data_IF_886748234100
#
_entry.id   IF_886748234100
#
_cell.length_a   1.000
_cell.length_b   1.000
_cell.length_c   1.000
_cell.angle_alpha   90.00
_cell.angle_beta   90.00
_cell.angle_gamma   90.00
#
_symmetry.space_group_name_H-M   'P 1'
#
loop_
_entity.id
_entity.type
_entity.pdbx_description
1 polymer ?
#
# COMPACT_ATOMS: atom_id res chain seq x y z
N UNK A 1 -27.16 -9.95 -12.74
CA UNK A 1 -26.43 -10.35 -11.48
C UNK A 1 -25.63 -8.64 -12.33
N UNK A 2 -25.64 -7.84 -10.77
CA UNK A 2 -24.74 -6.07 -11.21
C UNK A 2 -23.08 -6.85 -11.16
N UNK A 3 -22.56 -6.60 -11.97
CA UNK A 3 -20.92 -6.93 -11.88
C UNK A 3 -20.28 -6.77 -10.85
N UNK A 4 -20.44 -6.02 -9.54
CA UNK A 4 -19.97 -6.45 -8.17
C UNK A 4 -20.33 -7.26 -7.76
N UNK A 5 -21.80 -7.93 -7.66
CA UNK A 5 -21.95 -9.31 -7.38
C UNK A 5 -20.95 -10.35 -8.08
N UNK A 6 -20.98 -10.07 -9.09
CA UNK A 6 -20.13 -11.43 -10.24
C UNK A 6 -18.95 -11.14 -9.37
N UNK A 7 -18.58 -10.10 -9.57
CA UNK A 7 -16.80 -9.70 -8.76
C UNK A 7 -16.91 -10.51 -7.37
N UNK A 8 -17.90 -10.42 -6.35
CA UNK A 8 -17.54 -10.35 -4.97
C UNK A 8 -17.24 -12.00 -5.01
N UNK A 9 -17.89 -12.65 -5.76
CA UNK A 9 -18.23 -14.26 -6.30
C UNK A 9 -16.99 -15.05 -6.40
N UNK A 10 -16.32 -13.95 -7.22
CA UNK A 10 -15.12 -14.39 -7.47
C UNK A 10 -13.88 -14.22 -6.51
N UNK A 11 -13.79 -13.16 -5.77
CA UNK A 11 -12.88 -12.91 -5.07
C UNK A 11 -13.42 -14.16 -4.25
N UNK A 12 -14.63 -15.12 -3.22
CA UNK A 12 -14.96 -15.53 -2.27
C UNK A 12 -14.28 -17.04 -2.68
N UNK A 13 -14.42 -17.34 -4.43
CA UNK A 13 -14.26 -18.47 -4.64
C UNK A 13 -12.53 -18.66 -4.69
N UNK A 14 -11.97 -17.16 -4.98
CA UNK A 14 -10.23 -17.03 -4.85
C UNK A 14 -9.88 -17.42 -3.62
N UNK A 15 -10.66 -17.64 -2.32
CA UNK A 15 -10.10 -17.71 -1.40
C UNK A 15 -9.99 -16.26 -0.58
N UNK A 16 -10.87 -15.10 -1.26
CA UNK A 16 -10.50 -13.98 -0.45
C UNK A 16 -11.94 -14.01 0.84
N UNK A 17 -11.50 -13.73 1.86
CA UNK A 17 -13.04 -13.24 3.03
C UNK A 17 -13.47 -12.27 3.12
N UNK A 18 -14.58 -12.28 2.34
CA UNK A 18 -15.37 -10.87 2.48
C UNK A 18 -16.72 -11.12 2.99
N UNK A 19 -16.27 -10.47 4.58
CA UNK A 19 -17.70 -10.47 5.72
C UNK A 19 -18.99 -9.87 5.22
N UNK A 20 -20.12 -10.50 5.33
CA UNK A 20 -21.35 -9.83 5.00
C UNK A 20 -21.57 -8.45 4.93
N UNK A 21 -21.33 -7.89 6.14
CA UNK A 21 -21.20 -6.74 6.35
C UNK A 21 -20.48 -5.66 5.31
N UNK A 22 -19.39 -6.31 4.96
CA UNK A 22 -18.39 -5.48 3.84
C UNK A 22 -19.47 -6.00 2.79
N UNK A 23 -19.60 -7.11 1.96
CA UNK A 23 -20.16 -7.39 0.67
C UNK A 23 -21.45 -6.73 0.85
N UNK A 24 -22.52 -6.37 1.66
CA UNK A 24 -23.43 -5.57 1.59
C UNK A 24 -23.13 -3.99 1.61
N UNK A 25 -21.96 -3.50 1.92
CA UNK A 25 -21.28 -2.29 1.71
C UNK A 25 -21.10 -2.12 0.41
N UNK A 26 -20.02 -3.34 -0.57
CA UNK A 26 -20.00 -3.23 -1.99
C UNK A 26 -20.75 -2.81 -2.48
N UNK A 27 -21.43 -3.56 -2.11
CA UNK A 27 -23.23 -3.73 -3.13
C UNK A 27 -23.82 -2.42 -3.20
N UNK A 28 -23.48 -1.82 -2.47
CA UNK A 28 -24.59 -0.12 -2.17
C UNK A 28 -23.44 0.97 -2.44
N UNK A 29 -22.19 1.28 -1.99
CA UNK A 29 -21.43 2.00 -2.62
C UNK A 29 -21.04 1.25 -3.96
N UNK A 30 -21.55 3.25 -4.87
CA UNK A 30 -21.21 3.05 -6.26
C UNK A 30 -19.74 3.51 -6.56
N UNK A 31 -19.01 2.40 -7.23
CA UNK A 31 -17.35 2.73 -7.48
C UNK A 31 -17.28 4.01 -8.02
N UNK A 32 -18.11 4.45 -8.79
CA UNK A 32 -18.12 5.18 -10.49
C UNK A 32 -18.54 6.91 -9.30
N UNK A 33 -18.57 6.81 -8.33
CA UNK A 33 -19.30 8.14 -7.58
C UNK A 33 -17.84 8.59 -7.09
N UNK A 34 -16.47 7.91 -7.05
CA UNK A 34 -15.43 7.91 -6.36
C UNK A 34 -14.30 8.26 -7.29
N UNK A 35 -14.57 7.95 -8.68
CA UNK A 35 -13.24 8.56 -9.88
C UNK A 35 -14.56 9.05 -11.39
N UNK A 36 -13.74 9.95 -12.12
CA UNK A 36 -13.96 10.59 -13.15
C UNK A 36 -12.99 9.26 -14.13
N UNK A 37 -12.86 8.16 -14.25
CA UNK A 37 -11.61 7.20 -14.87
C UNK A 37 -12.39 5.87 -15.34
N UNK A 38 -12.44 5.31 -16.25
CA UNK A 38 -13.14 4.44 -16.34
C UNK A 38 -12.78 2.86 -15.17
N UNK A 39 -14.48 2.50 -14.88
CA UNK A 39 -14.17 1.81 -13.77
C UNK A 39 -14.54 0.18 -14.46
N UNK A 40 -14.15 0.01 -15.54
CA UNK A 40 -14.32 -1.29 -15.91
C UNK A 40 -13.58 -2.21 -15.74
N UNK A 41 -11.70 -1.87 -15.36
CA UNK A 41 -11.17 -2.85 -14.89
C UNK A 41 -11.18 -3.16 -13.18
N UNK A 42 -11.88 -2.09 -12.69
CA UNK A 42 -12.14 -2.49 -11.26
C UNK A 42 -13.06 -3.96 -10.92
N UNK A 43 -14.06 -4.25 -11.91
CA UNK A 43 -14.59 -5.27 -11.67
C UNK A 43 -13.66 -6.49 -12.53
N UNK A 44 -12.48 -6.35 -12.51
CA UNK A 44 -11.35 -7.40 -13.27
C UNK A 44 -10.49 -7.45 -11.96
N UNK A 45 -10.86 -6.98 -10.97
CA UNK A 45 -10.11 -7.24 -9.59
C UNK A 45 -8.62 -6.23 -9.58
N UNK A 46 -9.01 -5.36 -10.22
CA UNK A 46 -7.39 -4.18 -10.82
C UNK A 46 -7.85 -3.12 -9.70
N UNK A 47 -6.59 -2.08 -9.50
CA UNK A 47 -6.63 -0.87 -9.05
C UNK A 47 -6.76 -0.07 -9.92
N UNK A 48 -7.57 0.96 -10.04
CA UNK A 48 -8.28 2.01 -10.63
C UNK A 48 -7.75 3.59 -10.74
N UNK A 49 -7.18 4.37 -11.29
CA UNK A 49 -7.02 5.86 -10.78
C UNK A 49 -8.33 6.49 -10.81
N UNK A 50 -7.68 7.78 -9.72
CA UNK A 50 -8.79 8.31 -9.32
C UNK A 50 -8.66 10.26 -9.75
N UNK A 51 -7.07 10.22 -9.18
CA UNK A 51 -6.27 11.24 -9.30
C UNK A 51 -4.94 11.26 -10.27
N UNK A 52 -4.82 12.11 -11.34
CA UNK A 52 -3.55 12.38 -11.93
C UNK A 52 -2.98 13.95 -11.51
N UNK A 53 -2.01 13.96 -11.54
CA UNK A 53 -1.30 15.52 -11.54
C UNK A 53 -0.53 15.58 -12.67
N UNK A 54 -0.50 17.15 -12.45
CA UNK A 54 0.26 17.74 -13.43
C UNK A 54 1.56 17.35 -13.95
N UNK A 55 2.45 16.85 -13.42
CA UNK A 55 3.97 16.16 -13.02
C UNK A 55 3.74 14.28 -13.45
N UNK A 56 2.62 13.73 -13.56
CA UNK A 56 2.20 12.53 -14.34
C UNK A 56 2.13 11.68 -13.32
N UNK A 57 2.19 12.21 -11.78
CA UNK A 57 1.87 11.00 -10.60
C UNK A 57 0.69 10.61 -10.77
N UNK A 58 0.17 9.10 -11.18
CA UNK A 58 -1.11 8.55 -10.48
C UNK A 58 -1.19 7.82 -9.32
N UNK A 59 -2.18 8.55 -8.29
CA UNK A 59 -3.13 8.23 -7.68
C UNK A 59 -4.43 7.07 -7.71
N UNK A 60 -3.92 5.73 -7.34
CA UNK A 60 -5.40 4.86 -7.32
C UNK A 60 -6.15 4.39 -6.11
N UNK A 61 -7.54 4.37 -6.79
CA UNK A 61 -8.53 3.28 -5.79
C UNK A 61 -7.44 1.72 -5.59
N UNK A 62 -7.54 1.26 -4.79
CA UNK A 62 -7.04 0.09 -4.44
C UNK A 62 -7.75 -1.19 -5.13
N UNK A 63 -7.16 -2.66 -5.61
CA UNK A 63 -7.88 -3.33 -6.28
C UNK A 63 -8.91 -4.32 -4.98
N UNK A 64 -9.86 -4.54 -5.72
CA UNK A 64 -11.50 -4.95 -4.47
C UNK A 64 -10.56 -6.03 -3.79
N UNK A 65 -10.05 -7.53 -4.20
CA UNK A 65 -9.47 -8.39 -3.24
C UNK A 65 -8.74 -7.46 -2.34
N UNK A 66 -8.06 -6.43 -2.41
CA UNK A 66 -7.60 -5.68 -1.38
C UNK A 66 -8.20 -4.61 -0.37
N UNK A 67 -9.19 -4.34 -1.09
CA UNK A 67 -10.39 -3.49 -0.09
C UNK A 67 -11.07 -4.47 0.78
N UNK A 68 -11.31 -5.90 0.10
CA UNK A 68 -12.12 -6.41 1.01
C UNK A 68 -10.77 -7.89 2.06
N UNK A 69 -10.22 -7.76 1.78
CA UNK A 69 -8.82 -7.70 2.82
C UNK A 69 -8.67 -6.63 3.97
N UNK A 70 -8.60 -6.04 3.75
CA UNK A 70 -8.50 -4.34 4.63
C UNK A 70 -9.69 -3.97 5.56
N UNK A 71 -10.61 -4.37 5.11
CA UNK A 71 -11.95 -3.95 5.69
C UNK A 71 -12.26 -5.55 6.35
N UNK A 72 -11.88 -6.88 6.09
CA UNK A 72 -11.61 -7.87 6.76
C UNK A 72 -11.16 -7.75 8.10
N UNK A 73 -10.19 -7.59 8.09
CA UNK A 73 -8.87 -7.33 9.15
C UNK A 73 -8.93 -5.66 9.76
N UNK A 74 -10.24 -4.88 9.51
CA UNK A 74 -10.14 -4.05 10.56
C UNK A 74 -11.34 -3.85 11.59
N UNK A 75 -11.90 -5.55 11.11
CA UNK A 75 -13.03 -5.61 12.26
C UNK A 75 -13.89 -4.69 12.62
N UNK A 76 -14.29 -3.40 11.88
CA UNK A 76 -15.64 -3.47 11.98
C UNK A 76 -16.64 -3.10 12.68
N UNK A 77 -17.35 -2.04 13.34
CA UNK A 77 -18.95 -2.54 14.05
C UNK A 77 -19.17 -1.16 14.24
N UNK A 78 -20.64 -1.01 14.29
CA UNK A 78 -21.72 0.53 14.52
C UNK A 78 -21.73 1.10 15.65
N UNK A 79 -21.37 2.63 15.15
CA UNK A 79 -20.70 3.48 16.56
C UNK A 79 -19.20 4.06 16.31
N UNK A 80 -18.17 2.73 15.97
CA UNK A 80 -17.32 3.06 16.06
C UNK A 80 -16.69 4.76 15.33
N UNK A 81 -15.41 4.90 15.58
CA UNK A 81 -14.84 6.04 15.13
C UNK A 81 -13.55 5.49 14.44
N UNK A 82 -12.94 5.55 13.20
CA UNK A 82 -12.45 5.17 12.46
C UNK A 82 -11.27 6.38 11.66
N UNK A 83 -9.90 6.47 11.94
CA UNK A 83 -9.10 6.74 11.02
C UNK A 83 -8.98 6.46 9.67
N UNK A 84 -8.67 7.04 8.77
CA UNK A 84 -8.23 6.59 7.49
C UNK A 84 -7.43 7.27 6.80
N UNK A 85 -5.65 7.11 6.84
CA UNK A 85 -5.00 7.80 6.22
C UNK A 85 -4.55 7.26 4.62
N UNK A 86 -4.82 8.00 3.74
CA UNK A 86 -4.55 8.03 2.45
C UNK A 86 -5.88 7.89 1.80
N UNK A 87 -6.60 8.96 1.13
CA UNK A 87 -7.67 9.43 0.34
C UNK A 87 -7.56 8.16 -0.51
N UNK A 88 -7.44 8.07 -1.24
CA UNK A 88 -7.51 6.54 -2.05
C UNK A 88 -9.12 6.73 -3.12
N UNK A 89 -9.10 7.86 -3.54
CA UNK A 89 -10.49 8.59 -4.10
C UNK A 89 -12.18 8.74 -2.99
N UNK A 90 -11.72 8.21 -1.63
CA UNK A 90 -12.72 8.29 -0.77
C UNK A 90 -13.18 6.70 -0.66
N UNK A 91 -13.26 6.14 -2.10
CA UNK A 91 -14.01 4.71 -1.69
C UNK A 91 -14.34 3.81 -0.62
N UNK A 92 -12.75 3.51 0.10
CA UNK A 92 -12.82 2.67 1.67
C UNK A 92 -13.46 3.75 2.73
N UNK A 93 -13.36 4.90 2.93
CA UNK A 93 -13.94 5.81 3.53
C UNK A 93 -15.53 5.85 3.45
N UNK A 94 -16.15 6.10 2.06
CA UNK A 94 -16.87 5.46 2.00
C UNK A 94 -18.02 4.10 2.89
N UNK A 95 -17.25 2.79 2.20
CA UNK A 95 -17.78 1.72 2.51
C UNK A 95 -17.47 1.56 4.54
N UNK A 96 -16.45 2.32 4.83
CA UNK A 96 -16.29 2.48 6.42
C UNK A 96 -17.11 2.90 7.16
N UNK A 97 -17.69 4.23 6.63
CA UNK A 97 -19.05 5.09 6.92
C UNK A 97 -20.19 4.22 6.91
N UNK A 98 -20.27 3.45 5.88
CA UNK A 98 -21.60 2.59 5.56
C UNK A 98 -21.43 1.62 7.13
N UNK A 99 -20.26 0.48 7.27
CA UNK A 99 -20.33 -0.28 8.42
C UNK A 99 -20.55 0.21 9.45
N UNK A 100 -19.93 1.46 9.52
CA UNK A 100 -20.17 2.21 11.33
C UNK A 100 -21.45 2.99 11.32
N UNK A 101 -21.89 3.49 10.51
CA UNK A 101 -23.39 3.45 10.30
C UNK A 101 -23.28 5.44 11.00
N UNK A 102 -24.68 5.92 10.94
CA UNK A 102 -25.09 6.76 11.42
C UNK A 102 -24.10 7.76 12.79
N UNK A 103 -24.17 6.96 13.79
CA UNK A 103 -23.47 6.78 15.23
C UNK A 103 -22.16 6.76 15.09
N UNK A 104 -21.43 6.39 13.70
CA UNK A 104 -19.89 6.07 13.54
C UNK A 104 -19.35 7.28 13.04
N UNK A 105 -18.08 7.29 12.96
CA UNK A 105 -17.55 8.35 12.39
C UNK A 105 -16.46 8.05 11.21
N UNK A 106 -15.76 8.76 10.69
CA UNK A 106 -14.65 8.27 9.29
C UNK A 106 -13.93 9.39 9.37
N UNK A 107 -12.64 10.01 9.91
CA UNK A 107 -11.40 10.72 9.88
C UNK A 107 -10.41 10.21 9.21
N UNK A 108 -10.71 11.05 7.65
CA UNK A 108 -10.19 10.77 6.32
C UNK A 108 -8.89 11.61 6.54
N UNK A 109 -7.68 11.51 6.22
CA UNK A 109 -6.44 11.95 6.36
C UNK A 109 -5.59 11.90 5.08
N UNK A 110 -5.06 12.88 4.48
CA UNK A 110 -4.17 12.01 3.15
C UNK A 110 -3.42 13.97 3.21
N UNK A 111 -1.86 13.82 2.66
CA UNK A 111 -1.08 15.54 2.90
C UNK A 111 -0.97 15.73 1.43
N UNK A 112 -1.93 15.25 0.36
CA UNK A 112 -2.63 15.71 -0.67
C UNK A 112 -3.17 16.86 -0.45
N UNK A 113 -3.30 18.20 -0.79
CA UNK A 113 -5.04 19.06 -0.74
C UNK A 113 -5.21 18.61 -1.85
N UNK A 114 -5.31 17.81 -3.52
CA UNK A 114 -5.60 18.07 -4.20
C UNK A 114 -6.47 16.29 -4.20
N UNK A 115 -6.19 15.49 -3.68
CA UNK A 115 -6.50 14.36 -3.14
C UNK A 115 -7.59 14.44 -1.97
N UNK A 116 -7.85 15.34 -1.23
CA UNK A 116 -8.87 15.66 -0.06
C UNK A 116 -9.57 16.64 -0.80
N UNK A 117 -8.64 17.62 -1.79
CA UNK A 117 -10.11 18.27 -2.54
C UNK A 117 -11.35 17.13 -3.57
N UNK A 118 -10.81 16.13 -3.99
CA UNK A 118 -11.13 15.70 -4.62
C UNK A 118 -12.42 14.23 -3.78
N UNK A 119 -11.97 14.02 -2.46
CA UNK A 119 -12.81 13.44 -1.95
C UNK A 119 -13.57 14.50 -1.37
N UNK A 120 -13.75 15.40 -0.79
CA UNK A 120 -14.43 16.52 -0.33
C UNK A 120 -15.61 16.98 -1.53
N UNK A 121 -15.61 16.84 -2.76
CA UNK A 121 -16.05 16.87 -3.89
C UNK A 121 -16.98 15.95 -4.20
N UNK A 122 -17.00 14.41 -3.84
CA UNK A 122 -17.47 13.67 -3.92
C UNK A 122 -18.13 13.03 -2.71
N UNK A 123 -17.76 13.70 -1.57
CA UNK A 123 -18.52 13.23 -0.50
C UNK A 123 -19.60 14.31 0.37
N UNK A 124 -20.20 15.41 -0.75
CA UNK A 124 -21.49 15.69 -0.16
C UNK A 124 -22.64 14.94 0.60
N UNK A 125 -22.54 14.16 0.50
CA UNK A 125 -24.00 13.59 1.08
C UNK A 125 -23.50 12.79 2.05
N UNK A 126 -22.59 12.59 2.67
CA UNK A 126 -21.35 11.69 3.80
C UNK A 126 -21.00 12.42 4.68
N UNK A 127 -22.37 12.87 5.67
CA UNK A 127 -22.18 13.14 7.15
C UNK A 127 -21.57 13.27 8.34
N UNK A 128 -20.88 11.31 7.99
CA UNK A 128 -20.06 10.85 9.18
C UNK A 128 -18.97 11.07 8.70
N UNK A 129 -18.46 11.16 7.51
CA UNK A 129 -17.01 11.37 6.91
C UNK A 129 -16.38 13.00 7.02
N UNK A 130 -15.10 13.19 7.85
CA UNK A 130 -14.40 14.65 7.85
C UNK A 130 -13.26 13.60 7.04
N UNK A 131 -12.93 14.76 6.41
CA UNK A 131 -11.33 14.97 4.89
C UNK A 131 -10.70 16.36 6.03
N UNK A 132 -9.33 15.69 5.88
CA UNK A 132 -8.54 16.57 6.51
C UNK A 132 -7.31 16.74 5.30
N UNK A 133 -6.68 17.81 5.09
CA UNK A 133 -5.45 17.78 4.80
C UNK A 133 -4.11 17.55 5.65
N UNK A 134 -3.07 16.87 5.62
CA UNK A 134 -2.26 16.79 6.53
C UNK A 134 -1.12 17.69 5.84
N UNK A 135 -0.31 18.23 7.07
CA UNK A 135 1.22 18.78 6.50
C UNK A 135 2.49 17.64 5.98
N UNK A 136 2.27 16.53 7.08
CA UNK A 136 3.49 15.45 6.81
C UNK A 136 2.56 14.23 7.36
N UNK A 137 2.59 12.75 6.89
CA UNK A 137 2.31 11.34 7.62
C UNK A 137 2.96 11.51 9.16
N UNK A 138 3.98 12.02 9.27
CA UNK A 138 4.60 11.90 10.91
C UNK A 138 4.28 12.96 11.67
N UNK A 139 3.71 14.14 10.99
CA UNK A 139 2.62 15.31 11.89
C UNK A 139 1.52 14.82 12.13
N UNK A 140 1.33 15.28 13.63
CA UNK A 140 -0.13 15.35 14.25
C UNK A 140 -1.15 16.55 13.32
N UNK A 141 -1.86 16.20 12.99
CA UNK A 141 -3.03 17.05 12.13
C UNK A 141 -3.53 18.14 13.14
N UNK A 142 -3.74 19.26 13.61
CA UNK A 142 -3.92 20.67 14.16
C UNK A 142 -5.29 20.35 14.64
N UNK A 143 -5.57 20.58 16.07
CA UNK A 143 -6.78 20.32 16.44
C UNK A 143 -7.73 18.70 16.28
N UNK A 144 -6.54 17.79 16.27
CA UNK A 144 -7.18 16.36 16.19
C UNK A 144 -6.89 15.77 17.15
N UNK A 145 -7.63 16.35 18.49
CA UNK A 145 -7.54 15.51 20.35
C UNK A 145 -8.01 13.73 19.54
N UNK A 146 -7.77 13.15 20.33
CA UNK A 146 -8.42 11.95 20.57
C UNK A 146 -8.08 10.55 20.78
N UNK A 147 -8.27 9.33 21.46
CA UNK A 147 -8.20 8.46 21.47
C UNK A 147 -8.55 7.61 20.15
N UNK A 148 -7.73 6.73 20.00
CA UNK A 148 -8.22 6.00 18.61
C UNK A 148 -8.35 4.52 18.23
N UNK A 149 -9.26 4.29 17.71
CA UNK A 149 -10.03 2.76 18.56
C UNK A 149 -9.89 2.02 16.98
N UNK A 150 -9.83 2.42 15.75
CA UNK A 150 -9.06 1.50 14.67
C UNK A 150 -8.20 2.83 13.13
N UNK A 151 -7.57 2.64 13.15
CA UNK A 151 -6.72 3.06 12.32
C UNK A 151 -6.02 2.68 11.01
N UNK A 152 -6.86 2.97 10.10
CA UNK A 152 -6.16 2.30 8.76
C UNK A 152 -5.34 3.39 7.85
N UNK A 153 -3.82 2.47 7.41
CA UNK A 153 -3.44 3.42 6.24
C UNK A 153 -3.27 2.72 5.32
N UNK A 154 -3.64 3.37 3.83
CA UNK A 154 -3.75 2.98 3.05
C UNK A 154 -3.08 3.06 2.18
N UNK A 155 -1.67 3.83 2.43
CA UNK A 155 -0.70 3.71 1.80
C UNK A 155 0.55 3.75 2.03
N UNK A 156 1.90 3.05 1.66
CA UNK A 156 3.31 2.66 2.10
C UNK A 156 3.55 3.70 3.15
N UNK A 157 4.21 3.34 4.30
CA UNK A 157 4.97 4.03 5.05
C UNK A 157 6.39 2.86 5.53
N UNK A 158 7.36 3.15 6.10
CA UNK A 158 8.34 3.02 6.71
C UNK A 158 7.94 2.03 8.18
N UNK A 159 7.40 2.87 9.08
CA UNK A 159 6.52 2.67 10.38
C UNK A 159 5.22 3.68 11.04
N UNK A 160 5.02 2.70 11.88
CA UNK A 160 3.95 3.90 12.21
C UNK A 160 4.17 5.15 12.79
N UNK A 161 3.58 6.13 12.56
CA UNK A 161 3.57 7.42 13.13
C UNK A 161 3.45 7.39 14.55
N UNK A 162 4.44 8.27 15.57
CA UNK A 162 4.47 8.15 16.60
C UNK A 162 3.12 9.06 17.14
N UNK A 163 2.72 9.91 16.55
CA UNK A 163 1.51 9.99 17.41
C UNK A 163 0.20 9.50 16.52
N UNK A 164 0.53 8.52 15.91
CA UNK A 164 -0.79 7.89 15.91
C UNK A 164 -0.34 6.41 16.69
N UNK A 165 0.45 5.66 17.22
CA UNK A 165 1.01 4.36 17.48
C UNK A 165 0.78 5.35 19.32
N UNK A 166 1.44 6.25 19.68
CA UNK A 166 1.00 7.10 21.20
C UNK A 166 -0.70 7.17 21.34
N UNK A 167 -1.56 6.78 20.58
CA UNK A 167 -3.24 7.72 20.62
C UNK A 167 -3.80 6.23 20.39
N UNK A 168 -3.32 5.24 20.02
CA UNK A 168 -4.05 3.58 19.78
C UNK A 168 -4.13 3.18 21.43
N UNK A 169 -5.67 3.57 21.48
CA UNK A 169 -6.01 2.86 22.64
C UNK A 169 -6.33 1.04 23.30
N UNK A 170 -6.30 0.88 24.46
CA UNK A 170 -5.98 -0.32 24.58
C UNK A 170 -7.21 -1.29 23.99
N UNK A 171 -7.26 -2.32 23.41
CA UNK A 171 -7.51 -3.26 22.36
C UNK A 171 -7.96 -2.73 21.12
N UNK A 172 -7.47 -1.01 20.65
CA UNK A 172 -7.44 -0.45 19.63
C UNK A 172 -6.03 -1.23 18.68
N UNK A 173 -6.49 -0.58 17.13
CA UNK A 173 -5.19 -1.30 16.21
C UNK A 173 -4.75 -0.20 15.18
N UNK A 174 -3.83 -0.22 14.66
CA UNK A 174 -3.61 0.21 13.41
C UNK A 174 -3.86 -0.96 12.50
N UNK A 175 -3.77 -0.56 10.91
CA UNK A 175 -3.66 -1.63 10.24
C UNK A 175 -3.05 -0.48 9.24
N UNK A 176 -1.35 -1.30 8.26
CA UNK A 176 -1.00 -0.63 7.32
C UNK A 176 0.19 -1.54 6.35
N UNK A 177 0.23 -1.03 5.68
CA UNK A 177 1.61 -1.71 4.59
C UNK A 177 2.15 -0.96 5.41
N UNK A 178 3.51 -1.98 5.75
CA UNK A 178 4.67 -1.18 6.26
C UNK A 178 5.70 -1.67 5.60
N UNK A 179 6.89 -0.97 5.34
CA UNK A 179 8.12 -1.73 4.54
C UNK A 179 8.87 -0.69 3.59
N UNK A 180 9.52 -1.68 2.76
CA UNK A 180 10.07 -0.29 1.80
C UNK A 180 8.96 -0.09 0.36
N UNK A 181 9.54 0.36 -0.57
CA UNK A 181 7.95 0.03 -1.45
C UNK A 181 9.01 -1.45 -2.80
N UNK A 182 10.14 -1.50 -2.28
CA UNK A 182 9.94 -2.96 -3.14
C UNK A 182 9.63 -4.15 -2.12
N UNK A 183 9.45 -4.29 -0.87
CA UNK A 183 9.30 -5.01 -0.01
C UNK A 183 8.38 -4.27 1.15
N UNK A 184 6.95 -4.77 0.99
CA UNK A 184 5.82 -4.07 2.61
C UNK A 184 4.97 -5.10 2.80
N UNK A 185 4.83 -5.40 4.06
CA UNK A 185 3.88 -6.28 4.79
C UNK A 185 2.99 -5.63 5.09
N UNK A 186 1.49 -6.20 4.92
CA UNK A 186 0.37 -5.36 5.79
C UNK A 186 0.26 -6.04 7.08
N UNK A 187 0.32 -5.10 7.68
CA UNK A 187 0.90 -5.09 9.69
C UNK A 187 -0.22 -4.73 10.17
N UNK A 188 -0.99 -5.63 11.20
CA UNK A 188 -1.93 -5.26 12.30
C UNK A 188 -0.67 -4.99 13.37
N UNK A 189 -0.94 -3.77 13.67
CA UNK A 189 -0.55 -3.30 15.34
C UNK A 189 -1.47 -3.19 16.23
N UNK A 190 -1.61 -3.92 16.95
CA UNK A 190 -3.06 -4.20 18.21
C UNK A 190 -2.06 -3.40 19.67
N UNK A 191 -2.85 -2.42 20.57
CA UNK A 191 -2.35 -2.15 21.46
C UNK A 191 -2.69 -2.92 22.64
N UNK A 192 -2.12 -3.61 23.62
CA UNK A 192 -2.33 -4.50 24.66
C UNK A 192 -1.78 -3.80 25.75
N UNK A 193 -2.44 -2.78 26.41
CA UNK A 193 -1.96 -2.33 28.13
C UNK A 193 -0.62 -1.06 27.44
N UNK A 194 0.47 -0.96 27.48
CA UNK A 194 1.40 -0.02 27.45
C UNK A 194 2.53 -0.76 26.23
N UNK A 195 2.23 -1.77 25.28
CA UNK A 195 2.78 -2.01 24.64
C UNK A 195 1.79 -2.23 23.66
N UNK A 196 2.64 -2.53 21.82
CA UNK A 196 1.98 -2.92 20.82
C UNK A 196 2.64 -3.77 20.39
N UNK A 197 1.54 -4.73 19.91
CA UNK A 197 1.96 -5.87 19.28
C UNK A 197 1.90 -6.23 17.80
N UNK A 198 2.82 -6.76 17.19
CA UNK A 198 2.82 -7.02 15.86
C UNK A 198 2.19 -8.02 14.99
N UNK A 199 1.02 -8.02 14.28
CA UNK A 199 1.18 -9.44 13.33
C UNK A 199 0.92 -9.19 12.11
N UNK A 200 1.87 -9.90 11.21
CA UNK A 200 1.65 -9.65 9.38
C UNK A 200 0.52 -10.41 9.03
N UNK A 201 0.54 -9.93 8.32
CA UNK A 201 -0.78 -10.38 7.18
C UNK A 201 -0.44 -10.79 5.97
N UNK A 202 0.65 -10.85 5.39
CA UNK A 202 1.31 -11.00 4.23
C UNK A 202 1.92 -9.91 3.36
N UNK A 203 2.46 -10.41 2.48
CA UNK A 203 3.19 -9.23 1.38
C UNK A 203 2.04 -8.89 0.55
N UNK A 204 2.31 -7.49 0.30
CA UNK A 204 1.16 -6.68 -0.26
C UNK A 204 1.93 -5.46 -1.13
N UNK A 205 1.67 -4.81 -1.72
CA UNK A 205 2.12 -3.91 -2.89
C UNK A 205 1.43 -2.32 -2.77
N UNK A 206 1.03 -1.02 -1.92
CA UNK A 206 0.95 0.00 -1.73
C UNK A 206 2.26 0.94 -2.38
N UNK A 207 1.35 1.61 -3.03
CA UNK A 207 2.46 3.32 -3.75
C UNK A 207 2.28 3.79 -2.46
N UNK A 208 3.66 5.20 -2.02
CA UNK A 208 3.60 6.00 -1.23
C UNK A 208 2.27 6.74 -1.12
N UNK A 209 2.34 6.98 0.43
CA UNK A 209 0.98 7.89 0.58
C UNK A 209 1.01 9.34 0.28
N UNK A 210 2.53 9.85 0.12
CA UNK A 210 2.36 11.12 -0.55
C UNK A 210 2.49 11.03 -1.97
N UNK A 211 1.68 12.01 -2.79
CA UNK A 211 2.16 12.16 -4.10
C UNK A 211 3.17 12.57 -4.64
N UNK A 212 4.67 13.04 -3.44
CA UNK A 212 5.30 13.66 -4.67
C UNK A 212 6.45 12.13 -4.60
N UNK A 213 6.06 11.21 -3.89
CA UNK A 213 6.77 10.22 -3.76
C UNK A 213 6.36 9.14 -4.57
N UNK A 214 5.02 9.27 -5.67
CA UNK A 214 4.10 8.47 -6.61
C UNK A 214 4.45 9.00 -8.02
N UNK A 215 5.57 10.18 -7.83
CA UNK A 215 6.06 10.15 -9.19
C UNK A 215 6.66 9.26 -10.12
N UNK A 216 6.25 9.09 -11.61
CA UNK A 216 6.44 7.94 -11.85
C UNK A 216 8.18 8.39 -12.74
N UNK A 217 9.19 8.54 -12.18
CA UNK A 217 10.43 8.80 -12.53
C UNK A 217 11.19 7.34 -12.62
N UNK A 218 12.24 7.80 -13.76
CA UNK A 218 13.47 6.24 -13.62
C UNK A 218 13.78 6.32 -11.92
N UNK A 219 14.04 5.30 -11.72
CA UNK A 219 14.68 4.38 -10.57
C UNK A 219 16.01 5.45 -9.97
N UNK A 220 15.29 6.16 -8.63
CA UNK A 220 16.45 7.28 -7.78
C UNK A 220 17.26 6.21 -6.82
N UNK A 221 18.09 6.60 -6.28
CA UNK A 221 18.95 5.57 -5.55
C UNK A 221 18.34 5.41 -4.80
N UNK A 222 17.62 5.38 -4.22
CA UNK A 222 17.33 5.13 -2.82
C UNK A 222 15.56 4.16 -3.01
N UNK A 223 15.35 4.04 -4.25
CA UNK A 223 14.57 3.17 -4.70
C UNK A 223 15.13 1.77 -5.04
N UNK A 224 16.41 1.96 -5.56
CA UNK A 224 17.29 1.13 -6.09
C UNK A 224 17.83 0.29 -4.76
N UNK A 225 18.05 1.03 -3.65
CA UNK A 225 19.17 0.77 -2.48
C UNK A 225 17.98 -0.33 -2.01
N UNK A 226 16.79 0.28 -1.69
CA UNK A 226 15.53 -0.91 -1.06
C UNK A 226 15.03 -1.98 -1.59
N UNK A 227 15.00 -2.12 -3.09
CA UNK A 227 15.35 -3.14 -3.68
C UNK A 227 16.47 -3.91 -3.71
N UNK A 228 17.38 -3.65 -3.53
CA UNK A 228 19.05 -4.40 -3.19
C UNK A 228 18.93 -4.80 -1.40
N UNK A 229 17.94 -4.09 -0.73
CA UNK A 229 17.80 -4.58 0.72
C UNK A 229 16.91 -5.90 0.63
N UNK A 230 15.61 -5.61 -0.05
CA UNK A 230 15.25 -7.01 -0.44
C UNK A 230 15.46 -8.28 -1.00
N UNK A 231 16.64 -7.84 -2.05
CA UNK A 231 17.06 -9.06 -2.41
C UNK A 231 18.07 -9.78 -1.68
N UNK A 232 19.00 -8.94 -1.10
CA UNK A 232 19.63 -9.58 0.57
C UNK A 232 18.14 -9.79 1.50
N UNK A 233 17.51 -9.80 2.03
CA UNK A 233 16.21 -10.28 2.60
C UNK A 233 16.20 -11.75 2.45
N UNK A 234 15.67 -11.71 0.92
CA UNK A 234 15.13 -13.03 0.02
C UNK A 234 16.69 -13.93 0.33
N UNK A 235 17.61 -13.47 -0.08
CA UNK A 235 18.37 -14.41 0.02
C UNK A 235 18.59 -14.82 1.20
N UNK A 236 18.96 -14.84 2.30
CA UNK A 236 18.79 -15.22 3.43
C UNK A 236 17.53 -15.88 3.66
N UNK A 237 16.41 -15.37 3.35
CA UNK A 237 15.47 -16.21 3.96
C UNK A 237 15.64 -17.70 3.28
N UNK A 238 16.23 -17.75 1.87
CA UNK A 238 16.24 -19.11 0.79
C UNK A 238 17.70 -19.50 0.65
N UNK A 239 17.85 -18.84 2.20
CA UNK A 239 19.78 -19.57 2.27
C UNK A 239 20.39 -19.90 1.08
N UNK A 240 20.33 -18.35 0.04
CA UNK A 240 21.04 -18.24 -1.25
C UNK A 240 21.88 -16.96 -1.10
N UNK A 241 22.90 -17.39 -1.46
CA UNK A 241 23.73 -15.99 -1.73
C UNK A 241 25.29 -16.40 -1.46
N UNK A 242 25.98 -15.90 -1.36
CA UNK A 242 27.42 -16.32 -1.13
C UNK A 242 27.93 -14.97 -0.32
N UNK A 243 29.12 -15.28 0.95
CA UNK A 243 29.00 -14.02 1.78
C UNK A 243 29.47 -13.13 1.20
N UNK A 244 30.32 -13.36 0.39
CA UNK A 244 31.22 -12.05 -0.56
C UNK A 244 30.13 -10.89 -1.62
N UNK A 245 29.06 -11.77 -1.85
CA UNK A 245 27.84 -11.01 -2.50
C UNK A 245 27.15 -10.02 -1.89
N UNK A 246 27.02 -10.78 -0.43
CA UNK A 246 26.23 -10.13 0.50
C UNK A 246 26.61 -9.07 1.28
N UNK A 247 28.19 -9.00 1.48
CA UNK A 247 29.07 -7.66 1.77
C UNK A 247 28.91 -6.86 0.48
N UNK A 248 29.03 -7.12 -0.62
CA UNK A 248 28.99 -6.24 -1.67
C UNK A 248 27.81 -5.47 -1.94
N UNK A 249 26.72 -6.28 -1.79
CA UNK A 249 25.33 -5.83 -1.88
C UNK A 249 25.09 -4.54 -0.74
N UNK A 250 25.61 -5.06 0.43
CA UNK A 250 25.32 -3.99 1.54
C UNK A 250 26.17 -2.65 1.56
N UNK A 251 27.29 -2.74 1.07
CA UNK A 251 28.47 -1.87 0.68
C UNK A 251 27.67 -1.00 -0.66
N UNK A 252 27.02 -1.64 -1.14
CA UNK A 252 26.12 -0.79 -2.49
C UNK A 252 25.19 -0.20 -2.26
N UNK A 253 24.25 -0.24 -0.63
CA UNK A 253 23.10 0.26 -0.62
C UNK A 253 23.81 1.15 0.45
N UNK A 254 24.72 1.15 1.27
CA UNK A 254 24.91 1.96 2.05
C UNK A 254 25.61 3.31 1.38
N UNK A 255 26.71 3.07 -0.47
CA UNK A 255 26.99 4.24 -0.80
C UNK A 255 25.79 4.60 -1.67
N UNK A 256 24.53 4.49 -2.15
CA UNK A 256 23.66 4.80 -3.20
C UNK A 256 22.52 5.30 -2.06
N UNK A 257 22.39 5.25 -0.48
CA UNK A 257 21.79 6.07 0.37
C UNK A 257 22.40 7.07 1.00
N UNK A 258 24.32 7.39 0.30
CA UNK A 258 25.04 8.54 0.53
C UNK A 258 24.92 9.75 -0.50
N UNK A 259 24.40 9.00 -1.60
CA UNK A 259 24.03 9.80 -2.63
C UNK A 259 23.31 10.96 -2.19
N UNK A 260 23.59 12.20 -3.07
CA UNK A 260 22.61 13.77 -2.67
C UNK A 260 21.12 13.31 -3.11
N UNK A 261 20.38 13.73 -2.22
CA UNK A 261 19.09 13.21 -2.27
C UNK A 261 18.00 14.33 -3.52
N UNK A 262 18.90 14.96 -3.71
CA UNK A 262 18.14 15.75 -4.97
C UNK A 262 18.96 15.33 -6.56
N UNK A 263 19.79 14.33 -6.45
CA UNK A 263 20.65 13.58 -7.86
C UNK A 263 19.49 13.19 -8.55
N UNK A 264 19.07 13.75 -9.69
CA UNK A 264 18.20 13.50 -10.56
C UNK A 264 18.41 11.78 -11.40
N UNK A 265 17.20 11.37 -11.32
CA UNK A 265 17.49 9.83 -11.99
C UNK A 265 18.53 9.98 -13.13
N UNK A 266 18.50 8.83 -13.61
CA UNK A 266 19.52 8.43 -15.07
C UNK A 266 18.68 8.73 -16.29
N UNK A 267 19.48 9.44 -17.11
CA UNK A 267 18.78 9.65 -18.42
C UNK A 267 17.94 11.19 -17.96
N UNK A 268 17.91 12.05 -16.78
CA UNK A 268 17.64 13.44 -16.49
C UNK A 268 18.27 13.86 -15.99
N UNK A 269 18.27 15.37 -15.84
CA UNK A 269 19.13 16.13 -15.10
C UNK A 269 20.19 16.73 -16.21
N UNK A 270 20.36 16.18 -17.37
CA UNK A 270 21.70 15.96 -18.52
C UNK A 270 22.66 15.78 -17.78
N UNK A 271 22.77 14.70 -17.26
CA UNK A 271 24.07 14.17 -16.87
C UNK A 271 24.23 12.73 -17.84
N UNK A 272 25.71 12.78 -18.35
CA UNK A 272 25.38 11.29 -18.93
C UNK A 272 25.31 9.76 -18.21
N UNK A 273 24.63 9.15 -18.95
CA UNK A 273 24.60 7.89 -18.30
C UNK A 273 26.19 6.76 -17.54
N UNK A 274 27.09 7.09 -18.30
CA UNK A 274 28.53 6.73 -18.19
C UNK A 274 28.94 7.83 -16.74
N UNK A 275 28.71 8.72 -16.57
CA UNK A 275 29.31 9.72 -15.39
C UNK A 275 28.16 9.79 -14.23
N UNK A 276 27.19 9.15 -14.46
CA UNK A 276 26.03 9.13 -13.85
C UNK A 276 26.31 8.28 -12.47
N UNK A 277 26.88 9.20 -10.80
CA UNK A 277 26.94 8.28 -9.63
C UNK A 277 26.35 7.26 -9.50
N UNK A 278 25.15 7.54 -9.42
CA UNK A 278 24.30 6.11 -9.31
C UNK A 278 24.72 4.77 -10.05
N UNK A 279 24.74 4.90 -11.43
CA UNK A 279 25.41 3.95 -12.49
C UNK A 279 26.55 3.64 -12.43
N UNK A 280 27.72 4.67 -12.04
CA UNK A 280 28.87 4.23 -11.58
C UNK A 280 29.36 3.15 -10.11
N UNK A 281 28.12 3.44 -9.18
CA UNK A 281 27.84 2.54 -8.64
C UNK A 281 27.39 1.07 -8.54
N UNK A 282 26.50 1.12 -9.63
CA UNK A 282 26.17 -0.27 -9.63
C UNK A 282 27.14 -0.75 -11.35
N UNK A 283 28.09 0.16 -11.10
CA UNK A 283 29.07 -1.00 -12.59
C UNK A 283 29.83 -1.46 -12.06
N UNK A 284 30.25 -0.52 -10.82
CA UNK A 284 31.81 -1.31 -9.68
C UNK A 284 31.16 -1.91 -9.14
N UNK A 285 30.21 -1.99 -8.30
CA UNK A 285 29.70 -3.20 -7.34
C UNK A 285 29.11 -4.60 -8.76
N UNK A 286 28.70 -4.57 -10.25
CA UNK A 286 28.42 -5.39 -10.58
C UNK A 286 28.98 -6.39 -10.98
N UNK A 287 30.30 -7.09 -10.87
CA UNK A 287 31.16 -8.47 -10.86
C UNK A 287 30.20 -8.99 -9.42
N UNK A 288 29.86 -8.14 -8.26
CA UNK A 288 29.19 -8.84 -6.84
C UNK A 288 27.85 -9.25 -7.13
N UNK A 289 27.22 -8.92 -7.52
CA UNK A 289 25.68 -9.22 -7.69
C UNK A 289 25.13 -9.44 -9.11
N UNK A 290 25.89 -10.01 -10.26
CA UNK A 290 25.43 -10.57 -11.76
C UNK A 290 24.54 -11.44 -11.49
N UNK A 291 25.07 -12.50 -10.57
CA UNK A 291 23.71 -14.05 -9.98
C UNK A 291 23.01 -13.27 -9.72
N UNK A 292 22.72 -12.72 -9.31
CA UNK A 292 21.13 -12.09 -8.36
C UNK A 292 20.90 -11.36 -9.28
N UNK A 293 20.94 -10.67 -10.20
CA UNK A 293 20.23 -9.75 -11.49
C UNK A 293 19.31 -10.33 -11.55
N UNK A 294 19.00 -11.35 -12.02
CA UNK A 294 17.65 -12.54 -12.61
C UNK A 294 16.70 -12.33 -11.35
N UNK A 295 16.79 -12.44 -10.05
CA UNK A 295 16.20 -12.52 -9.18
C UNK A 295 15.83 -10.38 -8.96
N UNK A 296 16.63 -9.67 -9.22
CA UNK A 296 16.21 -8.18 -9.16
C UNK A 296 15.44 -8.02 -10.41
N UNK A 297 15.42 -8.49 -11.69
CA UNK A 297 14.73 -8.25 -12.59
C UNK A 297 13.39 -8.66 -12.52
N UNK A 298 13.52 -9.74 -11.84
CA UNK A 298 11.80 -10.15 -10.95
C UNK A 298 11.14 -9.40 -9.90
N UNK A 299 11.80 -8.78 -9.48
CA UNK A 299 11.51 -7.59 -7.71
C UNK A 299 10.83 -6.64 -8.92
N UNK A 300 11.65 -6.20 -9.69
CA UNK A 300 11.14 -4.58 -10.65
C UNK A 300 9.77 -4.68 -11.25
N UNK A 301 9.05 -6.13 -11.55
CA UNK A 301 8.06 -6.13 -11.88
C UNK A 301 7.16 -7.23 -10.96
N UNK A 302 6.72 -6.42 -10.01
CA UNK A 302 6.05 -7.06 -9.11
C UNK A 302 4.63 -7.40 -10.04
N UNK A 303 4.49 -8.50 -9.97
CA UNK A 303 2.72 -9.48 -10.55
C UNK A 303 2.02 -9.14 -9.40
N UNK A 304 0.67 -7.93 -9.28
CA UNK A 304 0.08 -7.98 -8.20
C UNK A 304 -1.10 -9.14 -9.08
N UNK A 305 -1.93 -9.52 -7.43
CA UNK A 305 -2.49 -10.81 -7.43
C UNK A 305 -3.80 -9.73 -7.84
N UNK A 306 -4.23 -10.98 -8.25
CA UNK A 306 -5.79 -10.50 -9.33
C UNK A 306 -6.35 -11.62 -8.87
N UNK A 307 -7.50 -12.43 -7.82
CA UNK A 307 -7.96 -13.56 -7.03
C UNK A 307 -9.37 -12.96 -7.91
N UNK A 308 -9.87 -12.26 -8.41
CA UNK A 308 -11.40 -11.99 -8.37
C UNK A 308 -11.05 -11.66 -10.52
N UNK A 309 -10.31 -11.81 -11.19
CA UNK A 309 -9.93 -11.46 -12.48
C UNK A 309 -11.17 -12.40 -13.30
N UNK A 310 -11.42 -12.23 -14.38
CA UNK A 310 -12.56 -12.59 -15.41
C UNK A 310 -12.13 -14.23 -15.39
N UNK A 311 -10.42 -14.70 -15.90
CA UNK A 311 -10.07 -15.94 -16.43
C UNK A 311 -9.31 -16.76 -15.16
N UNK A 312 -9.89 -15.88 -13.89
CA UNK A 312 -9.37 -17.28 -12.99
C UNK A 312 -9.93 -18.93 -12.94
N UNK A 313 -9.15 -19.46 -13.53
CA UNK A 313 -9.16 -20.66 -13.77
C UNK A 313 -8.45 -21.55 -13.15
N UNK A 314 -9.05 -22.68 -12.33
CA UNK A 314 -8.26 -23.60 -11.12
C UNK A 314 -7.64 -24.13 -11.52
N UNK A 315 -7.14 -24.37 -13.09
CA UNK A 315 -5.81 -25.29 -13.77
C UNK A 315 -4.57 -24.80 -13.30
N UNK A 316 -4.14 -23.62 -13.21
CA UNK A 316 -3.13 -22.66 -12.58
C UNK A 316 -2.68 -23.12 -11.32
N UNK A 317 -3.54 -23.92 -11.06
CA UNK A 317 -2.95 -24.44 -9.03
C UNK A 317 -2.12 -25.48 -9.49
N UNK A 318 -1.99 -26.16 -10.57
CA UNK A 318 -0.36 -26.88 -10.45
C UNK A 318 0.88 -26.96 -10.38
N UNK A 319 0.84 -25.29 -10.01
CA UNK A 319 2.31 -24.97 -9.42
C UNK A 319 1.84 -24.62 -7.82
N UNK A 320 1.60 -25.63 -7.37
CA UNK A 320 1.44 -25.77 -5.42
C UNK A 320 1.81 -24.45 -5.15
N UNK A 321 1.83 -23.54 -4.61
CA UNK A 321 1.69 -22.72 -3.04
C UNK A 321 0.49 -22.33 -2.19
N UNK A 322 0.09 -23.47 -1.60
CA UNK A 322 -1.28 -23.24 -0.81
C UNK A 322 -0.85 -22.39 0.40
N UNK A 323 -2.08 -21.41 0.53
CA UNK A 323 -1.23 -20.65 1.58
C UNK A 323 -1.50 -20.73 2.79
N UNK A 324 -1.72 -22.41 3.16
CA UNK A 324 -2.04 -23.00 4.18
C UNK A 324 -0.43 -23.63 5.23
N UNK A 325 0.74 -23.57 4.37
CA UNK A 325 1.63 -24.18 4.69
C UNK A 325 2.87 -23.47 5.61
N UNK A 326 2.12 -22.29 6.61
CA UNK A 326 2.88 -20.88 7.09
C UNK A 326 2.57 -21.53 8.81
N UNK A 327 1.68 -22.44 9.24
CA UNK A 327 1.20 -23.07 10.32
C UNK A 327 2.49 -24.22 11.10
N UNK A 328 3.69 -23.54 11.08
CA UNK A 328 4.51 -24.24 12.39
C UNK A 328 5.40 -23.70 13.31
#
# INVERSE_FOLDING_TARGET
>A
MTDMQDLLRRLEKGGIEVPEHVKKAMLKVEIADFTDYDVEPFFADRPIPFLETDEGGLKTISAPHMIATLLHHLELSEGQEVVVLGAKGGYIAALVAMIVGENGRVRLLDPSQLAVEHVQSRFTHWPTVESRVLEAVEVAPVAFPGELNRVLITGQIRELPEWLASRVVDGGFALAPLGNTAGQHLMKLERQGEEMFSTDLGPVSFGPIDVKDTETGPMNPNELADLLELTLETCEELEMGEEDERIALQDLIVELRQLPADLPPPGEGGIPMSEHPMVQLMWEAAPSFLRLWPMLQMMLHPNLAQPGAVDWDEDDDDNGQHFDEFKR
#
